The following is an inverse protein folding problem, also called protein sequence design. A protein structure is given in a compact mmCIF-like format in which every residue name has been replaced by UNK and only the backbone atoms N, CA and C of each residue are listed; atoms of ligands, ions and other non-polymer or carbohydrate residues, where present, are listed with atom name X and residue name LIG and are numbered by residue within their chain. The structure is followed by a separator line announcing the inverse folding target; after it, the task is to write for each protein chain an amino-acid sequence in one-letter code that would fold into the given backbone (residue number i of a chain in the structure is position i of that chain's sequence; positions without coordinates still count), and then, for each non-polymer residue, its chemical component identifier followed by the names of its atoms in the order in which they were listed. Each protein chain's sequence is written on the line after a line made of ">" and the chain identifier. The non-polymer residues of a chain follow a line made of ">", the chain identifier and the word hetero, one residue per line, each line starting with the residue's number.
data_IF_912952861114
#
_entry.id   IF_912952861114
#
_cell.length_a   1.000
_cell.length_b   1.000
_cell.length_c   1.000
_cell.angle_alpha   90.00
_cell.angle_beta   90.00
_cell.angle_gamma   90.00
#
_symmetry.space_group_name_H-M   'P 1'
#
loop_
_entity.id
_entity.type
_entity.pdbx_description
1 polymer ?
#
# COMPACT_ATOMS: atom_id res chain seq x y z
N UNK A 1 1.64 -2.71 50.39
CA UNK A 1 0.52 -3.20 49.51
C UNK A 1 -0.62 -3.22 49.86
N UNK A 2 -1.29 -2.17 49.40
CA UNK A 2 -2.74 -1.79 49.40
C UNK A 2 -2.78 -1.65 47.48
N UNK A 3 -4.15 -2.79 46.86
CA UNK A 3 -4.17 -3.13 45.47
C UNK A 3 -4.59 -1.70 44.58
N UNK A 4 -3.62 -2.43 43.05
CA UNK A 4 -4.03 -1.45 41.76
C UNK A 4 -5.56 -1.53 41.04
N UNK A 5 -6.26 -1.63 42.14
CA UNK A 5 -7.76 -1.63 41.58
C UNK A 5 -8.08 -0.48 41.81
N UNK A 6 -8.26 0.28 40.42
CA UNK A 6 -9.39 1.68 40.54
C UNK A 6 -9.30 3.13 40.37
N UNK A 7 -8.28 3.07 39.83
CA UNK A 7 -7.76 4.65 39.07
C UNK A 7 -8.47 4.98 37.99
N UNK A 8 -9.65 5.74 38.28
CA UNK A 8 -10.14 6.72 36.79
C UNK A 8 -8.83 7.31 36.34
N UNK A 9 -8.48 6.85 35.06
CA UNK A 9 -7.24 7.84 34.63
C UNK A 9 -7.67 9.28 34.53
N UNK A 10 -7.12 10.09 35.68
CA UNK A 10 -7.11 11.69 35.30
C UNK A 10 -6.68 12.39 33.76
N UNK A 11 -7.38 13.02 33.54
CA UNK A 11 -7.38 13.76 31.90
C UNK A 11 -5.56 13.64 31.76
N UNK A 12 -4.78 14.48 32.86
CA UNK A 12 -3.10 14.47 32.18
C UNK A 12 -2.54 13.02 32.27
N UNK A 13 -3.45 11.88 32.38
CA UNK A 13 -2.70 10.66 32.85
C UNK A 13 -3.00 9.82 31.19
N UNK A 14 -4.17 10.18 30.58
CA UNK A 14 -4.89 9.99 29.21
C UNK A 14 -4.08 11.17 28.29
N UNK A 15 -4.01 12.29 28.24
CA UNK A 15 -2.84 13.27 27.35
C UNK A 15 -1.40 12.09 27.20
N UNK A 16 -0.92 12.10 28.43
CA UNK A 16 0.37 11.58 29.10
C UNK A 16 0.36 10.02 27.93
N UNK A 17 -0.77 9.38 27.79
CA UNK A 17 -0.69 7.94 26.94
C UNK A 17 -1.45 8.16 25.46
N UNK A 18 -1.55 9.42 25.86
CA UNK A 18 -1.65 9.69 23.98
C UNK A 18 -0.76 9.67 23.34
N UNK A 19 0.15 10.95 24.07
CA UNK A 19 1.54 11.18 23.43
C UNK A 19 2.42 10.08 23.26
N UNK A 20 2.32 9.19 24.56
CA UNK A 20 2.97 8.12 24.21
C UNK A 20 2.87 6.97 23.30
N UNK A 21 1.14 6.61 23.04
CA UNK A 21 0.52 6.17 21.53
C UNK A 21 1.13 7.03 20.37
N UNK A 22 1.28 7.71 20.03
CA UNK A 22 1.68 8.25 19.28
C UNK A 22 3.14 8.21 18.79
N UNK A 23 3.90 8.45 20.07
CA UNK A 23 5.70 8.45 19.78
C UNK A 23 5.90 6.97 19.39
N UNK A 24 4.86 5.93 20.18
CA UNK A 24 5.34 4.95 19.60
C UNK A 24 4.46 4.25 17.92
N UNK A 25 4.05 4.96 17.84
CA UNK A 25 2.98 4.45 16.18
C UNK A 25 4.07 5.37 15.35
N UNK A 26 5.15 6.75 15.41
CA UNK A 26 5.95 7.18 15.10
C UNK A 26 7.43 6.44 14.85
N UNK A 27 7.25 5.54 16.25
CA UNK A 27 8.53 5.34 15.95
C UNK A 27 8.66 3.63 15.07
N UNK A 28 7.25 3.06 15.26
CA UNK A 28 7.06 1.85 14.44
C UNK A 28 6.77 2.34 12.97
N UNK A 29 6.80 3.48 12.71
CA UNK A 29 6.67 3.83 11.17
C UNK A 29 7.67 3.60 10.58
N UNK A 30 8.55 5.02 11.84
CA UNK A 30 10.06 4.74 11.31
C UNK A 30 11.17 3.61 11.43
N UNK A 31 11.01 2.24 12.21
CA UNK A 31 11.50 1.23 12.18
C UNK A 31 10.79 0.08 10.86
N UNK A 32 9.62 0.34 10.65
CA UNK A 32 9.29 -0.15 9.15
C UNK A 32 9.88 0.36 7.75
N UNK A 33 9.96 1.78 8.01
CA UNK A 33 10.61 2.23 7.42
C UNK A 33 12.11 1.81 6.71
N UNK A 34 12.80 1.70 7.72
CA UNK A 34 14.21 1.56 7.61
C UNK A 34 14.05 0.10 7.48
N UNK A 35 13.03 -1.01 8.00
CA UNK A 35 13.15 -2.20 7.31
C UNK A 35 12.70 -2.48 5.92
N UNK A 36 12.05 -1.71 5.24
CA UNK A 36 11.95 -1.87 4.09
C UNK A 36 12.88 -0.99 3.13
N UNK A 37 13.70 -0.59 3.57
CA UNK A 37 14.70 0.55 3.07
C UNK A 37 16.14 -0.83 2.91
N UNK A 38 16.31 -1.47 3.85
CA UNK A 38 17.25 -2.33 4.12
C UNK A 38 17.05 -3.31 3.62
N UNK A 39 15.65 -4.20 3.28
CA UNK A 39 15.21 -5.23 2.25
C UNK A 39 15.53 -5.02 0.67
N UNK A 40 15.46 -3.65 0.48
CA UNK A 40 15.24 -2.90 -1.13
C UNK A 40 16.87 -3.17 -1.32
N UNK A 41 17.93 -2.52 -0.55
CA UNK A 41 19.26 -2.67 -0.63
C UNK A 41 19.88 -3.74 -0.72
N UNK A 42 19.55 -4.73 -0.09
CA UNK A 42 19.37 -6.32 0.08
C UNK A 42 19.71 -7.18 -0.67
N UNK A 43 19.38 -6.82 -2.13
CA UNK A 43 19.29 -7.40 -3.23
C UNK A 43 18.60 -8.70 -3.35
N UNK A 44 18.26 -9.46 -2.08
CA UNK A 44 17.41 -10.55 -1.83
C UNK A 44 16.38 -10.65 -1.78
N UNK A 45 15.77 -10.15 -2.63
CA UNK A 45 14.21 -10.02 -3.14
C UNK A 45 13.56 -11.00 -3.76
N UNK A 46 13.22 -12.19 -3.06
CA UNK A 46 12.95 -13.39 -3.51
C UNK A 46 11.43 -12.42 -3.71
N UNK A 47 10.72 -12.78 -5.21
CA UNK A 47 9.22 -12.53 -5.46
C UNK A 47 8.33 -13.97 -5.15
N UNK A 48 7.52 -13.66 -3.95
CA UNK A 48 7.27 -15.12 -3.85
C UNK A 48 5.61 -14.91 -4.81
N UNK A 49 5.74 -15.81 -6.60
CA UNK A 49 4.56 -15.59 -7.50
C UNK A 49 3.39 -16.65 -6.89
N UNK A 50 2.45 -16.29 -6.46
CA UNK A 50 1.42 -17.56 -6.41
C UNK A 50 0.31 -16.32 -6.42
N UNK A 51 -0.87 -17.77 -7.05
CA UNK A 51 -2.01 -17.22 -7.11
C UNK A 51 -3.12 -16.65 -5.97
N UNK A 52 -3.56 -15.60 -6.54
CA UNK A 52 -4.61 -14.80 -5.09
C UNK A 52 -5.40 -13.65 -5.92
N UNK A 53 -6.80 -13.82 -5.15
CA UNK A 53 -7.67 -12.66 -5.63
C UNK A 53 -7.26 -11.52 -5.40
N UNK A 54 -7.07 -10.60 -6.51
CA UNK A 54 -6.77 -9.25 -6.42
C UNK A 54 -7.69 -9.04 -5.98
N UNK A 55 -8.78 -8.67 -6.35
CA UNK A 55 -10.03 -7.67 -5.46
C UNK A 55 -9.98 -7.85 -4.40
N UNK A 56 -9.79 -8.65 -3.32
CA UNK A 56 -9.73 -9.17 -2.13
C UNK A 56 -8.53 -8.41 -1.59
N UNK A 57 -7.45 -8.42 -2.31
CA UNK A 57 -6.22 -7.80 -1.53
C UNK A 57 -5.95 -6.76 -1.58
N UNK A 58 -6.75 -6.07 -2.91
CA UNK A 58 -6.57 -4.49 -2.80
C UNK A 58 -7.68 -4.27 -1.71
N UNK A 59 -8.83 -4.60 -1.68
CA UNK A 59 -10.00 -4.05 -0.57
C UNK A 59 -9.57 -4.11 0.67
N UNK A 60 -9.13 -5.28 1.34
CA UNK A 60 -8.42 -5.02 2.44
C UNK A 60 -7.63 -4.02 2.46
N UNK A 61 -6.81 -3.37 1.80
CA UNK A 61 -5.98 -1.98 1.91
C UNK A 61 -6.44 -1.03 2.09
N UNK A 62 -7.28 -1.19 1.01
CA UNK A 62 -8.23 0.18 0.55
C UNK A 62 -9.41 0.32 2.05
N UNK A 63 -9.60 -0.23 2.55
CA UNK A 63 -10.51 -0.39 3.65
C UNK A 63 -9.91 0.11 5.04
N UNK A 64 -8.87 -0.12 5.23
CA UNK A 64 -8.31 0.39 6.43
C UNK A 64 -7.86 2.00 5.97
N UNK A 65 -7.41 2.27 5.07
CA UNK A 65 -7.24 3.71 4.70
C UNK A 65 -8.68 4.69 4.56
N UNK A 66 -9.47 3.99 3.83
CA UNK A 66 -10.78 4.72 4.11
C UNK A 66 -11.07 5.23 5.20
N UNK A 67 -10.64 4.19 6.27
CA UNK A 67 -11.10 4.70 8.03
C UNK A 67 -10.32 5.37 7.84
N UNK A 68 -9.05 5.54 7.75
CA UNK A 68 -7.74 6.98 8.28
C UNK A 68 -8.02 8.03 7.54
N UNK A 69 -8.21 7.76 6.02
CA UNK A 69 -8.71 9.09 5.33
C UNK A 69 -9.81 10.19 5.41
N UNK A 70 -11.16 9.23 6.38
CA UNK A 70 -12.43 9.39 6.95
C UNK A 70 -12.17 10.23 8.22
N UNK A 71 -11.23 9.93 9.15
CA UNK A 71 -11.38 10.53 10.70
C UNK A 71 -10.19 11.85 10.39
N UNK A 72 -9.72 12.06 9.16
CA UNK A 72 -9.00 13.23 8.67
C UNK A 72 -9.89 14.46 7.59
N UNK A 73 -11.33 13.93 7.54
CA UNK A 73 -11.84 14.16 6.62
C UNK A 73 -11.68 14.46 5.17
N UNK A 74 -10.63 13.35 5.04
CA UNK A 74 -10.39 13.37 3.41
C UNK A 74 -11.10 12.46 2.81
N UNK A 75 -11.40 12.94 1.68
CA UNK A 75 -12.34 12.01 0.74
C UNK A 75 -11.52 11.03 0.10
N UNK A 76 -11.52 9.48 0.04
CA UNK A 76 -10.97 8.67 -0.51
C UNK A 76 -11.92 7.73 -1.58
N UNK A 77 -11.17 8.00 -3.14
CA UNK A 77 -12.05 7.53 -4.46
C UNK A 77 -11.55 6.85 -4.83
N UNK A 78 -11.92 5.14 -5.18
CA UNK A 78 -11.74 4.75 -5.52
C UNK A 78 -12.26 4.19 -6.84
N UNK A 79 -11.73 4.53 -8.49
CA UNK A 79 -12.10 4.35 -9.58
C UNK A 79 -11.24 3.11 -9.75
N UNK A 80 -12.05 2.19 -10.41
CA UNK A 80 -11.90 0.56 -10.64
C UNK A 80 -12.76 0.33 -11.45
N UNK A 81 -12.24 -0.36 -12.86
CA UNK A 81 -13.23 -1.24 -13.53
C UNK A 81 -13.06 -2.85 -13.27
N UNK A 82 -13.76 -3.03 -12.39
CA UNK A 82 -13.97 -4.22 -11.75
C UNK A 82 -14.17 -5.36 -12.62
N UNK A 83 -15.18 -5.35 -13.88
CA UNK A 83 -15.23 -5.99 -15.02
C UNK A 83 -14.39 -6.15 -16.46
N UNK A 84 -12.99 -5.65 -15.84
CA UNK A 84 -12.25 -5.66 -16.93
C UNK A 84 -10.70 -6.37 -15.99
N UNK A 85 -10.67 -6.37 -14.88
CA UNK A 85 -10.04 -6.67 -13.70
C UNK A 85 -10.35 -8.63 -13.66
N UNK A 86 -9.07 -9.43 -14.02
CA UNK A 86 -8.85 -10.65 -13.26
C UNK A 86 -9.20 -10.63 -12.27
N UNK A 87 -10.36 -11.59 -11.67
CA UNK A 87 -10.40 -12.36 -10.28
C UNK A 87 -9.10 -12.67 -9.36
N UNK A 88 -8.23 -13.58 -10.55
CA UNK A 88 -7.31 -14.20 -9.84
C UNK A 88 -5.77 -14.18 -10.94
N UNK A 89 -4.79 -13.39 -9.91
CA UNK A 89 -3.69 -13.35 -10.53
C UNK A 89 -2.34 -13.86 -9.89
N UNK A 90 -1.50 -14.13 -10.62
CA UNK A 90 0.09 -14.84 -10.44
C UNK A 90 0.68 -13.48 -9.80
N UNK A 91 1.40 -13.27 -8.85
CA UNK A 91 2.12 -12.17 -8.37
C UNK A 91 2.30 -12.79 -7.42
N UNK A 92 3.24 -11.74 -6.43
CA UNK A 92 3.76 -11.53 -5.27
C UNK A 92 2.74 -10.85 -4.09
N UNK A 93 1.48 -11.13 -3.25
CA UNK A 93 0.54 -10.26 -3.09
C UNK A 93 1.16 -9.10 -2.19
N UNK A 94 1.92 -9.65 -0.78
CA UNK A 94 2.50 -9.19 -0.20
C UNK A 94 3.32 -7.53 -1.00
N UNK A 95 4.14 -7.92 -1.39
CA UNK A 95 4.97 -6.80 -1.83
C UNK A 95 3.66 -5.76 -2.55
N UNK A 96 2.62 -6.39 -3.36
CA UNK A 96 1.78 -5.40 -4.10
C UNK A 96 0.86 -4.32 -3.16
N UNK A 97 0.38 -5.43 -1.78
CA UNK A 97 -0.24 -4.69 -0.74
C UNK A 97 0.71 -3.98 -0.34
N UNK A 98 2.31 -3.96 0.25
CA UNK A 98 3.49 -3.50 0.96
C UNK A 98 3.36 -1.93 0.00
N UNK A 99 3.47 -2.22 -1.09
CA UNK A 99 3.56 -0.45 -2.11
C UNK A 99 2.28 0.15 -1.91
N UNK A 100 1.30 -0.51 -2.22
CA UNK A 100 -0.12 0.26 -2.22
C UNK A 100 -0.27 0.36 -0.67
N UNK A 101 0.17 0.14 0.43
CA UNK A 101 0.41 0.52 1.82
C UNK A 101 0.90 2.04 1.63
N UNK A 102 2.35 2.14 1.13
CA UNK A 102 3.37 2.90 1.18
C UNK A 102 2.92 3.59 0.81
N UNK A 103 2.10 4.36 -0.57
CA UNK A 103 1.59 5.32 -1.37
C UNK A 103 0.44 5.67 -0.64
N UNK A 104 -0.71 4.86 0.26
CA UNK A 104 -1.91 5.42 0.50
C UNK A 104 -1.24 5.77 1.94
N UNK A 105 -0.40 5.77 2.31
CA UNK A 105 0.13 5.84 3.61
C UNK A 105 0.49 7.49 3.49
N UNK A 106 1.32 7.65 2.39
CA UNK A 106 1.58 8.70 2.18
C UNK A 106 0.34 10.20 1.72
N UNK A 107 0.06 9.58 0.88
CA UNK A 107 -1.37 10.64 0.17
C UNK A 107 -2.33 10.81 2.03
N UNK A 108 -2.00 10.12 2.46
CA UNK A 108 -3.17 10.05 3.50
C UNK A 108 -2.29 11.43 4.95
N UNK A 109 -1.12 10.79 5.02
CA UNK A 109 0.19 12.00 5.46
C UNK A 109 -0.06 13.20 5.30
N UNK A 110 0.19 13.56 3.90
CA UNK A 110 0.30 14.44 3.02
C UNK A 110 -0.54 15.09 2.97
N UNK A 111 -1.30 14.87 3.17
CA UNK A 111 -3.18 15.44 2.34
C UNK A 111 -3.55 15.53 3.71
N UNK A 112 -4.05 17.39 4.07
CA UNK A 112 -4.74 17.75 4.89
C UNK A 112 -6.21 18.20 4.72
N UNK A 113 -6.87 18.71 3.60
CA UNK A 113 -7.92 18.38 2.77
C UNK A 113 -8.13 18.75 1.79
N UNK A 114 -8.88 17.99 1.22
CA UNK A 114 -9.41 17.75 -0.48
C UNK A 114 -9.25 16.24 -0.39
N UNK A 115 -9.24 15.22 -1.46
CA UNK A 115 -9.25 13.81 -1.67
C UNK A 115 -7.96 13.35 -2.25
N UNK A 116 -8.03 12.07 -2.09
CA UNK A 116 -7.23 10.88 -2.72
C UNK A 116 -8.21 9.93 -3.58
N UNK A 117 -7.24 10.21 -4.74
CA UNK A 117 -7.91 9.67 -6.11
C UNK A 117 -7.03 7.91 -6.22
N UNK A 118 -7.38 6.90 -5.72
CA UNK A 118 -6.94 5.65 -6.43
C UNK A 118 -7.18 5.42 -7.23
N UNK A 119 -6.75 5.32 -8.94
CA UNK A 119 -7.13 4.24 -9.95
C UNK A 119 -6.65 3.25 -9.91
N UNK A 120 -7.14 2.00 -11.03
CA UNK A 120 -6.62 0.56 -10.89
C UNK A 120 -7.40 0.13 -12.29
N UNK A 121 -6.32 -0.19 -12.88
CA UNK A 121 -6.63 -0.40 -14.30
C UNK A 121 -5.63 -1.34 -15.44
N UNK A 122 -6.00 -2.38 -15.90
CA UNK A 122 -5.12 -3.09 -16.33
C UNK A 122 -4.91 -2.83 -17.81
N UNK A 123 -3.74 -2.06 -18.28
CA UNK A 123 -2.93 -2.08 -19.44
C UNK A 123 -2.92 -3.60 -20.12
N UNK A 124 -2.72 -3.44 -21.72
CA UNK A 124 -2.81 -4.53 -22.54
C UNK A 124 -0.97 -4.15 -22.47
N UNK A 125 -0.49 -5.47 -22.73
CA UNK A 125 0.58 -5.26 -23.05
C UNK A 125 0.71 -6.09 -24.52
N UNK A 126 1.29 -5.04 -25.56
CA UNK A 126 1.75 -5.83 -26.92
C UNK A 126 2.65 -6.96 -26.30
N UNK A 127 2.43 -8.26 -26.95
CA UNK A 127 3.07 -9.48 -26.54
C UNK A 127 4.53 -9.24 -27.34
N UNK A 128 5.54 -9.12 -26.85
CA UNK A 128 6.78 -8.99 -27.31
C UNK A 128 7.11 -10.90 -26.80
N UNK A 129 7.16 -11.26 -27.62
CA UNK A 129 7.09 -12.67 -28.22
C UNK A 129 9.16 -12.90 -27.79
N UNK A 130 8.98 -13.15 -26.49
CA UNK A 130 9.97 -13.95 -25.86
C UNK A 130 10.30 -15.03 -26.60
N UNK A 131 11.02 -15.53 -27.93
CA UNK A 131 11.55 -16.83 -28.56
C UNK A 131 12.17 -17.43 -27.33
N UNK A 132 11.77 -18.64 -27.15
CA UNK A 132 12.31 -19.57 -26.28
C UNK A 132 11.84 -20.79 -26.34
N UNK A 133 12.42 -21.06 -27.96
CA UNK A 133 12.31 -22.34 -28.47
C UNK A 133 12.97 -23.49 -26.90
N UNK A 134 12.23 -24.89 -27.22
CA UNK A 134 12.22 -26.20 -26.71
C UNK A 134 11.65 -26.57 -25.30
N UNK A 135 10.41 -27.05 -25.51
CA UNK A 135 10.08 -27.81 -24.56
C UNK A 135 9.79 -28.12 -23.10
N UNK A 136 8.34 -27.81 -23.51
CA UNK A 136 7.46 -28.36 -22.15
C UNK A 136 5.91 -27.62 -23.26
N UNK A 137 5.10 -29.19 -23.22
CA UNK A 137 3.63 -29.46 -23.62
C UNK A 137 2.67 -29.11 -22.66
N UNK A 138 1.14 -28.55 -23.10
CA UNK A 138 0.50 -27.84 -22.21
C UNK A 138 1.07 -25.84 -22.34
N UNK A 139 1.02 -25.37 -22.97
CA UNK A 139 1.23 -24.05 -23.51
C UNK A 139 0.04 -23.56 -23.08
N UNK A 140 -0.57 -23.22 -22.07
CA UNK A 140 -1.38 -22.03 -21.43
C UNK A 140 -0.60 -20.84 -21.97
N UNK A 141 -1.08 -20.35 -23.29
CA UNK A 141 -0.58 -18.62 -23.32
C UNK A 141 -0.65 -17.88 -22.36
N UNK A 142 0.22 -17.49 -21.07
CA UNK A 142 -0.27 -16.90 -19.97
C UNK A 142 0.01 -15.29 -20.08
N UNK A 143 -1.75 -14.85 -20.70
CA UNK A 143 -1.17 -13.71 -21.08
C UNK A 143 -0.52 -12.53 -20.08
N UNK A 144 0.41 -11.96 -20.25
CA UNK A 144 0.94 -10.94 -19.07
C UNK A 144 0.22 -9.84 -19.47
N UNK A 145 -0.19 -9.15 -18.74
CA UNK A 145 -0.64 -8.03 -18.10
C UNK A 145 -0.47 -6.81 -17.54
N UNK A 146 -0.36 -6.03 -17.63
CA UNK A 146 0.30 -4.84 -16.69
C UNK A 146 -0.87 -4.50 -16.04
N UNK A 147 -0.81 -4.39 -14.62
CA UNK A 147 -1.55 -3.90 -14.02
C UNK A 147 -1.30 -2.57 -13.32
N UNK A 148 -1.72 -1.47 -13.75
CA UNK A 148 -1.74 0.11 -12.90
C UNK A 148 -2.15 0.58 -12.19
N UNK A 149 -1.66 0.93 -11.38
CA UNK A 149 -2.30 1.66 -9.87
C UNK A 149 -1.93 2.78 -9.76
N UNK A 150 -2.59 3.88 -9.76
CA UNK A 150 -2.78 5.20 -9.78
C UNK A 150 -3.06 6.09 -8.57
N UNK A 151 -2.26 6.71 -8.35
CA UNK A 151 -2.54 7.65 -6.46
C UNK A 151 -2.35 8.86 -6.99
N UNK A 152 -3.62 9.95 -7.12
CA UNK A 152 -3.28 11.34 -7.11
C UNK A 152 -3.72 11.89 -5.64
N UNK A 153 -3.64 12.64 -5.13
CA UNK A 153 -3.52 13.50 -3.49
C UNK A 153 -3.43 14.97 -4.00
N UNK A 154 -4.83 15.75 -3.04
CA UNK A 154 -4.49 16.92 -2.92
C UNK A 154 -3.54 17.68 -2.01
N UNK A 155 -2.41 16.83 -2.01
CA UNK A 155 -1.90 17.39 -0.87
C UNK A 155 -0.68 18.15 -1.28
N UNK A 156 0.80 18.52 -0.19
CA UNK A 156 1.48 19.36 -0.44
C UNK A 156 2.05 18.96 -1.89
N UNK A 157 2.43 18.22 -2.86
CA UNK A 157 3.02 17.60 -3.96
C UNK A 157 3.91 17.05 -3.76
N UNK A 158 5.29 16.72 -4.61
CA UNK A 158 6.50 16.82 -4.55
C UNK A 158 6.79 17.80 -5.39
N UNK A 159 7.85 18.68 -4.27
CA UNK A 159 8.96 19.56 -5.54
C UNK A 159 9.70 18.70 -5.94
N UNK A 160 9.22 19.48 -7.27
CA UNK A 160 10.55 18.80 -8.68
C UNK A 160 11.87 18.43 -8.54
N UNK A 161 12.55 19.37 -7.82
CA UNK A 161 14.42 18.93 -6.94
C UNK A 161 14.45 17.70 -6.82
N UNK A 162 13.23 17.07 -5.83
CA UNK A 162 13.24 15.86 -5.18
C UNK A 162 12.79 14.56 -6.12
N UNK A 163 12.17 14.87 -7.23
CA UNK A 163 11.30 14.17 -7.92
C UNK A 163 13.01 12.82 -8.54
N UNK A 164 14.11 13.50 -8.99
CA UNK A 164 15.10 12.65 -9.37
C UNK A 164 15.50 11.71 -8.47
N UNK A 165 15.32 11.57 -6.92
CA UNK A 165 15.58 11.07 -6.06
C UNK A 165 14.38 9.88 -5.26
N UNK A 166 13.38 10.41 -6.04
CA UNK A 166 11.83 9.61 -5.18
C UNK A 166 12.16 8.23 -5.24
N UNK A 167 12.99 7.27 -6.52
CA UNK A 167 12.67 6.06 -6.78
C UNK A 167 14.27 5.02 -6.44
#
# INVERSE_FOLDING_TARGET
>A
MPSLESSTLTNEQKDMINIISYAVDIVLSIVNDVLSAAKLEAKKLILVNRTFDLLNSLESTIIIFGKKSATKNIELIVNCEIDILPRYVKSDPERLNQVLTHLLSNSVKFTNEGEIVLTISMQQREVIEENNEENSSYDQVVKKELLLIELSDTGIGINPRYIKHAW
#
